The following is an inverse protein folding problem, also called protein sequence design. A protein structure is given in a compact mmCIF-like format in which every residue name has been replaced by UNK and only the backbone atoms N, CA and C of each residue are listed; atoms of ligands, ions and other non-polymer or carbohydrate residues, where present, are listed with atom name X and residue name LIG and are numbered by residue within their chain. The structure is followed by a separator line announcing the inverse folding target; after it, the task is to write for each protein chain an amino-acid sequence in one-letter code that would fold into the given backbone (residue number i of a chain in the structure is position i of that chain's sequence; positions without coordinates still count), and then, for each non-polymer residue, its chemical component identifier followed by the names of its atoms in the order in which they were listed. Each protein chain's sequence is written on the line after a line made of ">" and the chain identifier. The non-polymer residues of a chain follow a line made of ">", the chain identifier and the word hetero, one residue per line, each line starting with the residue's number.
data_IF_118378978254
#
_entry.id   IF_118378978254
#
_cell.length_a   1.000
_cell.length_b   1.000
_cell.length_c   1.000
_cell.angle_alpha   90.00
_cell.angle_beta   90.00
_cell.angle_gamma   90.00
#
_symmetry.space_group_name_H-M   'P 1'
#
loop_
_entity.id
_entity.type
_entity.pdbx_description
1 polymer ?
#
# COMPACT_ATOMS: atom_id res chain seq x y z
N UNK A 1 5.64 -64.82 -38.41
CA UNK A 1 7.07 -65.82 -37.94
C UNK A 1 7.92 -64.67 -37.69
N UNK A 2 8.58 -64.23 -36.63
CA UNK A 2 8.29 -64.86 -35.21
C UNK A 2 8.65 -62.78 -34.15
N UNK A 3 7.65 -63.73 -33.24
CA UNK A 3 7.48 -62.62 -31.71
C UNK A 3 8.75 -62.95 -31.22
N UNK A 4 9.05 -62.20 -30.83
CA UNK A 4 10.29 -62.41 -29.57
C UNK A 4 11.47 -61.81 -29.69
N UNK A 5 11.63 -60.09 -29.34
CA UNK A 5 12.50 -59.24 -28.68
C UNK A 5 12.21 -58.29 -28.15
N UNK A 6 11.23 -57.79 -27.27
CA UNK A 6 10.73 -56.58 -26.23
C UNK A 6 10.44 -57.38 -25.02
N UNK A 7 12.17 -56.95 -24.31
CA UNK A 7 11.48 -57.56 -23.19
C UNK A 7 13.43 -57.35 -22.27
N UNK A 8 14.00 -56.38 -22.50
CA UNK A 8 14.65 -55.94 -21.98
C UNK A 8 15.21 -54.57 -21.59
N UNK A 9 14.58 -53.75 -21.12
CA UNK A 9 15.00 -52.19 -20.84
C UNK A 9 13.48 -51.79 -19.69
N UNK A 10 13.49 -52.50 -18.27
CA UNK A 10 13.07 -52.17 -17.60
C UNK A 10 14.53 -52.47 -16.37
N UNK A 11 13.89 -50.70 -15.60
CA UNK A 11 15.11 -51.15 -14.50
C UNK A 11 16.29 -50.24 -14.55
N UNK A 12 16.20 -49.01 -14.64
CA UNK A 12 17.41 -47.84 -14.12
C UNK A 12 17.00 -46.74 -13.58
N UNK A 13 16.17 -46.95 -12.38
CA UNK A 13 15.22 -45.71 -11.59
C UNK A 13 17.02 -45.39 -11.10
N UNK A 14 17.08 -44.25 -11.56
CA UNK A 14 17.99 -43.18 -10.77
C UNK A 14 17.47 -42.86 -9.37
N UNK A 15 17.49 -43.26 -8.43
CA UNK A 15 17.27 -42.64 -7.06
C UNK A 15 17.96 -41.66 -7.40
N UNK A 16 17.87 -40.41 -7.28
CA UNK A 16 18.39 -39.24 -7.39
C UNK A 16 18.64 -39.32 -6.07
N UNK A 17 19.52 -38.92 -5.20
CA UNK A 17 19.56 -38.68 -3.81
C UNK A 17 18.78 -37.31 -3.92
N UNK A 18 17.62 -37.69 -2.95
CA UNK A 18 17.20 -35.98 -2.78
C UNK A 18 17.85 -35.50 -1.59
N UNK A 19 18.59 -34.55 -2.49
CA UNK A 19 19.36 -33.24 -2.05
C UNK A 19 18.61 -32.82 -0.87
N UNK A 20 18.91 -32.40 0.42
CA UNK A 20 18.73 -32.27 1.26
C UNK A 20 18.49 -30.68 1.34
N UNK A 21 17.36 -30.16 0.56
CA UNK A 21 17.05 -28.88 0.86
C UNK A 21 17.18 -27.80 1.91
N UNK A 22 18.81 -27.75 2.32
CA UNK A 22 19.13 -26.62 3.11
C UNK A 22 18.83 -25.48 2.15
N UNK A 23 17.60 -24.72 2.81
CA UNK A 23 17.06 -23.37 1.97
C UNK A 23 18.69 -22.62 2.10
N UNK A 24 18.81 -22.53 0.73
CA UNK A 24 19.89 -21.36 0.09
C UNK A 24 19.56 -20.27 0.21
N UNK A 25 20.47 -19.43 0.44
CA UNK A 25 20.48 -18.21 0.86
C UNK A 25 19.52 -17.29 -0.40
N UNK A 26 20.22 -17.62 -1.13
CA UNK A 26 19.15 -17.29 -2.52
C UNK A 26 17.46 -17.40 -2.57
N UNK A 27 17.33 -18.62 -2.05
CA UNK A 27 16.07 -19.14 -1.78
C UNK A 27 15.33 -18.43 -1.29
N UNK A 28 15.96 -18.03 0.27
CA UNK A 28 15.64 -17.25 0.97
C UNK A 28 15.10 -15.73 1.03
N UNK A 29 16.12 -15.06 -0.10
CA UNK A 29 15.95 -13.85 -0.41
C UNK A 29 14.79 -13.47 -1.49
N UNK A 30 15.09 -14.78 -2.57
CA UNK A 30 13.84 -14.95 -3.57
C UNK A 30 12.33 -15.09 -2.70
N UNK A 31 11.93 -15.29 -1.55
CA UNK A 31 10.93 -15.58 -0.87
C UNK A 31 10.57 -14.57 -0.37
N UNK A 32 11.97 -13.61 0.43
CA UNK A 32 11.76 -12.39 0.86
C UNK A 32 11.22 -11.00 -0.10
N UNK A 33 11.59 -11.58 -1.21
CA UNK A 33 11.63 -10.44 -2.49
C UNK A 33 10.21 -10.43 -2.92
N UNK A 34 9.29 -11.46 -2.53
CA UNK A 34 7.85 -11.35 -2.90
C UNK A 34 6.79 -11.14 -1.70
N UNK A 35 7.67 -11.19 -0.20
CA UNK A 35 6.61 -11.42 1.01
C UNK A 35 6.76 -10.30 1.92
N UNK A 36 8.39 -9.64 1.59
CA UNK A 36 8.42 -8.74 2.59
C UNK A 36 8.38 -7.18 2.48
N UNK A 37 7.13 -6.88 3.48
CA UNK A 37 6.13 -5.65 3.43
C UNK A 37 6.97 -4.32 3.43
N UNK A 38 8.52 -4.21 3.85
CA UNK A 38 8.59 -2.67 3.39
C UNK A 38 9.47 -2.91 1.96
N UNK A 39 9.51 -4.08 1.14
CA UNK A 39 10.40 -3.77 -0.38
C UNK A 39 8.47 -3.18 -0.72
N UNK A 40 7.18 -4.06 -0.61
CA UNK A 40 6.01 -3.87 -1.07
C UNK A 40 5.57 -2.41 -0.88
N UNK A 41 6.27 -1.91 0.17
CA UNK A 41 5.64 -0.26 0.50
C UNK A 41 6.72 0.51 -0.27
N UNK A 42 8.10 0.08 -0.68
CA UNK A 42 9.01 1.02 -1.17
C UNK A 42 8.30 0.68 -2.78
N UNK A 43 7.99 -0.53 -3.26
CA UNK A 43 7.03 -0.78 -4.63
C UNK A 43 6.01 0.41 -5.32
N UNK A 44 5.34 0.03 -3.94
CA UNK A 44 4.18 0.92 -4.17
C UNK A 44 4.19 2.85 -3.93
N UNK A 45 5.44 2.84 -3.08
CA UNK A 45 5.75 4.45 -3.11
C UNK A 45 6.49 4.53 -4.62
N UNK A 46 7.16 3.99 -5.75
CA UNK A 46 7.55 4.15 -6.48
C UNK A 46 6.35 4.42 -7.79
N UNK A 47 5.49 3.16 -7.54
CA UNK A 47 4.37 3.70 -8.48
C UNK A 47 3.63 4.38 -8.37
N UNK A 48 3.43 4.83 -6.93
CA UNK A 48 2.79 6.22 -6.80
C UNK A 48 3.64 7.53 -7.23
N UNK A 49 5.10 7.32 -7.18
CA UNK A 49 5.65 8.67 -7.31
C UNK A 49 5.66 8.70 -9.11
N UNK A 50 5.08 7.54 -9.99
CA UNK A 50 5.53 7.62 -11.45
C UNK A 50 3.97 8.43 -12.07
N UNK A 51 2.60 8.43 -11.16
CA UNK A 51 1.95 9.36 -11.44
C UNK A 51 2.37 10.68 -11.48
N UNK A 52 2.79 11.08 -10.75
CA UNK A 52 3.58 12.62 -10.55
C UNK A 52 3.55 13.39 -11.68
N UNK A 53 4.30 12.19 -12.65
CA UNK A 53 4.11 12.92 -14.44
C UNK A 53 2.81 13.52 -15.18
N UNK A 54 2.44 12.03 -15.36
CA UNK A 54 0.92 12.44 -15.69
C UNK A 54 -0.02 13.71 -15.23
N UNK A 55 0.29 13.32 -13.81
CA UNK A 55 -0.35 14.64 -13.19
C UNK A 55 0.43 16.02 -13.26
N UNK A 56 1.37 16.55 -13.64
CA UNK A 56 2.45 17.36 -13.88
C UNK A 56 1.63 17.76 -15.09
N UNK A 57 1.72 16.68 -16.10
CA UNK A 57 1.29 17.15 -17.55
C UNK A 57 -0.77 17.54 -17.81
N UNK A 58 -1.20 16.96 -16.42
CA UNK A 58 -2.71 17.49 -16.47
C UNK A 58 -2.97 18.58 -16.30
N UNK A 59 -2.07 19.32 -15.42
CA UNK A 59 -1.99 20.75 -15.12
C UNK A 59 -1.65 21.72 -16.26
N UNK A 60 -1.58 21.37 -16.95
CA UNK A 60 -1.17 21.92 -18.94
C UNK A 60 -2.52 21.95 -19.64
N UNK A 61 -3.26 20.41 -19.04
CA UNK A 61 -4.49 20.57 -20.29
C UNK A 61 -5.89 21.43 -19.65
N UNK A 62 -6.64 21.18 -20.30
CA UNK A 62 -8.15 21.59 -19.80
C UNK A 62 -8.48 20.81 -18.60
N UNK A 63 -9.05 22.14 -17.93
CA UNK A 63 -9.37 21.17 -16.24
C UNK A 63 -11.24 21.52 -16.51
N UNK A 64 -12.20 19.97 -16.43
CA UNK A 64 -13.34 20.15 -16.60
C UNK A 64 -14.05 19.48 -15.55
N UNK A 65 -14.66 20.56 -14.73
CA UNK A 65 -15.37 20.20 -13.51
C UNK A 65 -16.62 20.38 -13.76
N UNK A 66 -17.63 19.37 -13.17
CA UNK A 66 -18.96 19.55 -12.94
C UNK A 66 -18.89 19.06 -11.57
N UNK A 67 -20.41 19.96 -10.78
CA UNK A 67 -20.87 19.62 -9.71
C UNK A 67 -22.40 20.17 -9.62
N UNK A 68 -22.82 18.81 -8.57
CA UNK A 68 -24.17 19.15 -8.34
C UNK A 68 -24.80 18.75 -6.86
N UNK A 69 -25.36 19.96 -6.37
CA UNK A 69 -25.64 20.37 -5.07
C UNK A 69 -27.03 20.01 -5.05
N UNK A 70 -27.68 19.53 -3.87
CA UNK A 70 -29.16 19.47 -3.90
C UNK A 70 -29.21 20.20 -2.25
N UNK A 71 -29.34 21.58 -1.52
CA UNK A 71 -29.46 21.79 -0.43
C UNK A 71 -31.34 21.70 -0.05
N UNK A 72 -31.66 21.25 0.97
CA UNK A 72 -33.10 21.45 1.77
C UNK A 72 -32.83 22.12 3.09
N UNK A 73 -33.44 23.44 3.11
CA UNK A 73 -33.49 24.41 4.34
C UNK A 73 -34.96 24.67 4.83
N UNK A 74 -34.67 24.45 6.07
CA UNK A 74 -36.22 24.48 6.78
C UNK A 74 -35.64 25.51 8.04
N UNK A 75 -36.22 27.02 8.08
CA UNK A 75 -36.17 28.08 8.65
C UNK A 75 -37.53 28.26 9.63
N UNK A 76 -37.37 28.08 10.71
CA UNK A 76 -38.37 29.01 11.50
C UNK A 76 -38.20 30.11 12.44
N UNK A 77 -38.67 31.45 12.08
CA UNK A 77 -38.80 32.88 12.43
C UNK A 77 -39.83 32.64 13.56
N UNK A 78 -39.75 33.45 14.81
CA UNK A 78 -40.71 34.17 15.29
C UNK A 78 -40.28 35.70 15.40
N UNK A 79 -41.36 36.60 14.59
CA UNK A 79 -40.89 37.46 15.04
C UNK A 79 -42.11 38.17 15.89
N UNK A 80 -41.99 39.08 16.72
CA UNK A 80 -42.84 39.62 18.27
C UNK A 80 -42.98 41.16 17.38
N UNK A 81 -44.09 41.39 17.37
CA UNK A 81 -44.94 42.64 17.37
C UNK A 81 -45.65 42.90 17.82
N UNK A 82 -45.92 44.38 18.26
CA UNK A 82 -46.93 44.83 19.17
C UNK A 82 -48.43 44.77 18.20
N UNK A 83 -48.92 44.52 18.62
CA UNK A 83 -50.35 44.61 18.66
C UNK A 83 -51.72 44.94 20.09
N UNK A 84 -52.60 45.28 19.50
CA UNK A 84 -53.63 45.14 20.27
C UNK A 84 -54.73 43.94 20.85
N UNK A 85 -55.39 43.81 21.99
CA UNK A 85 -56.06 43.07 22.36
C UNK A 85 -56.98 43.30 22.10
N UNK A 86 -58.35 42.63 22.77
CA UNK A 86 -59.83 42.75 22.37
C UNK A 86 -60.03 44.02 23.52
N UNK A 87 -59.70 44.45 24.36
CA UNK A 87 -59.62 45.47 25.35
C UNK A 87 -58.62 46.77 25.23
N UNK A 88 -57.93 46.70 23.97
CA UNK A 88 -57.57 47.87 23.94
C UNK A 88 -55.71 47.69 23.94
N UNK A 89 -55.63 47.08 24.65
CA UNK A 89 -54.14 47.54 25.42
C UNK A 89 -53.17 46.79 24.44
N UNK A 90 -51.85 47.39 24.61
CA UNK A 90 -51.20 47.06 23.51
C UNK A 90 -50.48 45.61 24.17
N UNK A 91 -50.37 44.96 23.31
CA UNK A 91 -49.59 43.33 23.72
C UNK A 91 -48.80 42.73 22.74
N UNK A 92 -47.55 42.21 22.73
CA UNK A 92 -46.67 41.08 22.59
C UNK A 92 -47.30 40.17 21.58
N UNK A 93 -47.69 40.39 20.39
CA UNK A 93 -48.09 38.80 19.53
C UNK A 93 -46.53 38.53 19.15
N UNK A 94 -46.91 37.31 18.54
CA UNK A 94 -45.31 36.53 17.94
C UNK A 94 -45.96 36.00 16.60
N UNK A 95 -45.44 36.16 15.28
CA UNK A 95 -45.89 35.69 14.10
C UNK A 95 -44.28 35.11 13.60
N UNK A 96 -45.37 33.67 13.70
CA UNK A 96 -44.31 32.46 13.40
C UNK A 96 -43.97 32.78 11.84
N UNK A 97 -43.12 32.25 11.36
CA UNK A 97 -42.91 32.16 9.89
C UNK A 97 -42.20 30.75 10.04
N UNK A 98 -42.90 29.40 8.84
CA UNK A 98 -42.07 28.31 8.87
C UNK A 98 -41.51 28.62 7.20
N UNK A 99 -40.20 29.21 6.65
CA UNK A 99 -39.79 28.79 5.30
C UNK A 99 -38.99 27.89 5.12
N UNK A 100 -39.99 26.73 4.31
CA UNK A 100 -38.56 25.99 3.68
C UNK A 100 -38.56 26.00 1.93
N UNK A 101 -37.39 25.96 1.90
CA UNK A 101 -36.15 26.37 0.53
C UNK A 101 -35.50 24.85 0.45
N UNK A 102 -35.88 24.52 -1.05
CA UNK A 102 -35.17 23.09 -1.64
C UNK A 102 -34.60 23.98 -3.00
N UNK A 103 -33.33 24.21 -2.66
CA UNK A 103 -32.00 24.57 -3.76
C UNK A 103 -31.35 23.16 -4.38
N UNK A 104 -31.69 23.36 -5.84
CA UNK A 104 -30.83 22.06 -6.58
C UNK A 104 -30.34 23.12 -7.62
N UNK A 105 -29.01 22.99 -7.42
CA UNK A 105 -27.80 23.91 -8.17
C UNK A 105 -26.83 22.85 -9.40
N UNK A 106 -26.77 22.88 -10.42
CA UNK A 106 -25.25 22.61 -11.11
C UNK A 106 -24.70 23.26 -11.64
N UNK A 107 -23.71 22.93 -11.98
CA UNK A 107 -22.15 23.72 -12.20
C UNK A 107 -21.36 22.77 -13.05
N UNK A 108 -21.69 23.42 -14.56
CA UNK A 108 -19.77 22.83 -15.52
C UNK A 108 -19.22 24.09 -15.80
N UNK A 109 -17.90 23.85 -15.48
CA UNK A 109 -16.56 24.85 -15.62
C UNK A 109 -15.61 24.65 -16.46
N UNK A 110 -14.90 24.88 -17.52
CA UNK A 110 -13.59 24.66 -17.82
C UNK A 110 -12.51 25.97 -17.49
N UNK A 111 -12.15 25.54 -17.42
CA UNK A 111 -10.30 26.24 -16.99
C UNK A 111 -9.37 25.85 -17.73
N UNK A 112 -8.82 26.47 -18.68
CA UNK A 112 -7.32 26.75 -19.17
C UNK A 112 -6.73 27.25 -18.92
N UNK A 113 -5.31 26.75 -18.28
CA UNK A 113 -4.22 27.70 -18.36
C UNK A 113 -4.10 28.02 -19.75
N UNK A 114 -3.80 29.36 -19.84
CA UNK A 114 -2.94 29.54 -21.67
C UNK A 114 -1.37 29.60 -21.50
N UNK A 115 -0.85 30.35 -20.53
CA UNK A 115 0.38 29.78 -20.10
C UNK A 115 0.68 30.06 -18.70
N UNK A 116 1.82 29.56 -17.97
CA UNK A 116 1.69 28.99 -16.76
C UNK A 116 3.36 28.73 -16.33
N UNK A 117 4.06 29.41 -16.45
CA UNK A 117 5.66 28.97 -16.16
C UNK A 117 5.72 27.91 -15.11
N UNK A 118 5.35 28.29 -14.02
CA UNK A 118 5.25 27.01 -12.70
C UNK A 118 4.96 25.81 -13.43
N UNK A 119 3.61 25.78 -14.05
CA UNK A 119 3.29 24.09 -14.44
C UNK A 119 4.93 23.59 -15.25
N UNK A 120 5.57 24.29 -16.21
CA UNK A 120 6.55 23.50 -16.96
C UNK A 120 7.67 23.05 -15.99
N UNK A 121 7.60 24.36 -14.89
CA UNK A 121 9.39 23.88 -13.73
C UNK A 121 8.66 22.33 -12.92
N UNK A 122 7.36 22.41 -13.21
CA UNK A 122 6.82 21.78 -12.18
C UNK A 122 6.75 19.92 -12.98
N UNK A 123 6.47 19.93 -14.43
CA UNK A 123 6.99 19.31 -15.04
C UNK A 123 8.10 18.47 -15.49
N UNK A 124 9.09 19.73 -15.27
CA UNK A 124 10.59 19.12 -15.42
C UNK A 124 10.68 18.44 -13.44
N UNK A 125 10.16 19.04 -12.75
CA UNK A 125 10.51 18.80 -11.01
C UNK A 125 9.90 16.88 -11.17
N UNK A 126 8.80 16.39 -11.93
CA UNK A 126 8.23 15.53 -11.70
C UNK A 126 9.33 14.31 -12.12
N UNK A 127 9.73 14.40 -13.61
CA UNK A 127 10.82 13.82 -13.83
C UNK A 127 11.46 13.43 -12.57
N UNK A 128 12.26 14.78 -12.04
CA UNK A 128 13.04 14.12 -11.11
C UNK A 128 12.71 13.31 -9.91
N UNK A 129 11.43 13.77 -9.64
CA UNK A 129 10.57 13.30 -8.03
C UNK A 129 10.41 11.56 -8.96
N UNK A 130 10.46 11.30 -9.88
CA UNK A 130 10.51 9.50 -10.31
C UNK A 130 11.74 9.22 -10.75
N UNK A 131 12.48 9.85 -10.62
CA UNK A 131 14.29 9.24 -11.21
C UNK A 131 14.42 8.85 -9.03
N UNK A 132 14.18 10.07 -8.78
CA UNK A 132 14.31 9.87 -6.83
C UNK A 132 13.98 8.42 -6.95
N UNK A 133 12.51 8.20 -7.03
CA UNK A 133 11.75 7.32 -6.47
C UNK A 133 12.49 5.74 -6.79
N UNK A 134 13.02 5.49 -8.00
CA UNK A 134 13.48 4.73 -8.71
C UNK A 134 14.27 4.29 -8.10
N UNK A 135 16.15 5.51 -7.54
CA UNK A 135 16.89 4.90 -6.50
C UNK A 135 16.13 4.34 -5.27
N UNK A 136 15.28 5.16 -4.39
CA UNK A 136 15.28 4.86 -3.01
C UNK A 136 14.17 3.37 -3.41
N UNK A 137 13.83 2.75 -4.42
CA UNK A 137 12.87 1.72 -4.39
C UNK A 137 14.65 0.60 -4.74
N UNK A 138 15.45 0.80 -5.46
CA UNK A 138 17.20 -0.10 -5.59
C UNK A 138 17.53 0.28 -3.83
N UNK A 139 17.88 1.11 -3.41
CA UNK A 139 18.17 1.30 -2.37
C UNK A 139 17.55 0.19 -1.38
N UNK A 140 15.94 0.26 -1.41
CA UNK A 140 14.91 -0.68 -0.59
C UNK A 140 15.51 -2.18 -0.88
N UNK A 141 15.52 -2.64 -2.27
CA UNK A 141 16.46 -3.69 -2.77
C UNK A 141 17.91 -4.32 -1.80
N UNK A 142 18.44 -3.54 -2.08
CA UNK A 142 20.28 -3.91 -1.47
C UNK A 142 19.57 -3.94 -0.15
N UNK A 143 19.13 -3.06 0.90
CA UNK A 143 18.59 -3.32 2.19
C UNK A 143 17.97 -4.57 2.85
N UNK A 144 16.87 -4.71 1.30
CA UNK A 144 16.41 -6.31 1.78
C UNK A 144 17.49 -7.65 1.57
N UNK A 145 18.53 -7.46 0.50
CA UNK A 145 19.23 -8.02 0.00
C UNK A 145 20.22 -8.47 2.22
N UNK A 146 20.87 -7.41 2.31
CA UNK A 146 21.27 -7.30 3.53
C UNK A 146 20.50 -7.48 4.48
N UNK A 147 19.46 -7.44 4.54
CA UNK A 147 18.86 -8.06 6.02
C UNK A 147 18.69 -9.42 5.39
N UNK A 148 17.71 -10.17 4.60
CA UNK A 148 17.79 -11.41 4.31
C UNK A 148 19.43 -12.15 4.73
N UNK A 149 20.48 -12.04 4.35
CA UNK A 149 21.93 -12.64 4.81
C UNK A 149 22.17 -12.37 6.07
N UNK A 150 21.94 -11.12 6.98
CA UNK A 150 21.43 -10.80 8.15
C UNK A 150 21.09 -12.18 9.19
N UNK A 151 19.66 -12.00 8.76
CA UNK A 151 18.45 -13.01 9.72
C UNK A 151 19.05 -14.62 9.27
N UNK A 152 19.34 -14.92 7.69
CA UNK A 152 20.15 -16.65 7.77
C UNK A 152 21.42 -16.99 8.19
N UNK A 153 22.15 -15.73 8.20
CA UNK A 153 23.39 -16.44 8.76
C UNK A 153 22.88 -16.27 10.73
N UNK A 154 22.08 -15.60 11.00
CA UNK A 154 22.05 -15.23 12.55
C UNK A 154 21.24 -16.95 12.94
N UNK A 155 20.47 -17.49 12.29
CA UNK A 155 20.09 -18.59 12.05
C UNK A 155 20.46 -19.64 12.05
N UNK A 156 21.76 -19.42 11.21
CA UNK A 156 22.71 -20.47 11.05
C UNK A 156 23.77 -20.91 12.30
N UNK A 157 24.05 -19.39 13.22
CA UNK A 157 24.71 -19.63 14.17
C UNK A 157 23.94 -20.21 15.35
N UNK A 158 22.42 -20.15 15.32
CA UNK A 158 21.70 -20.13 16.35
C UNK A 158 21.34 -21.80 16.80
N UNK A 159 21.39 -22.22 15.19
CA UNK A 159 21.44 -23.37 15.11
C UNK A 159 22.79 -24.24 15.42
N UNK A 160 23.50 -23.96 14.78
CA UNK A 160 25.46 -24.71 15.21
C UNK A 160 25.52 -24.02 17.14
N UNK A 161 24.90 -23.24 17.29
CA UNK A 161 25.14 -23.16 19.00
C UNK A 161 24.24 -24.32 19.80
N UNK A 162 23.12 -24.64 19.19
CA UNK A 162 21.68 -25.62 19.77
C UNK A 162 22.46 -26.45 19.55
N UNK A 163 23.33 -27.40 18.67
CA UNK A 163 23.95 -28.71 17.46
C UNK A 163 25.30 -28.58 18.65
N UNK A 164 26.04 -27.86 19.36
CA UNK A 164 26.94 -27.90 20.07
C UNK A 164 26.70 -28.22 21.68
N UNK A 165 25.14 -27.29 21.90
CA UNK A 165 25.04 -27.43 23.17
C UNK A 165 24.09 -29.45 23.83
N UNK A 166 23.93 -29.66 22.40
CA UNK A 166 23.14 -30.95 22.18
C UNK A 166 24.21 -31.92 22.80
N UNK A 167 25.20 -32.01 21.45
CA UNK A 167 26.75 -32.86 21.79
C UNK A 167 27.27 -32.71 23.27
N UNK A 168 27.30 -31.18 23.92
CA UNK A 168 27.84 -31.20 25.26
C UNK A 168 26.97 -31.95 26.27
N UNK A 169 25.60 -31.65 26.28
CA UNK A 169 24.72 -32.50 26.90
C UNK A 169 25.00 -34.11 27.33
N UNK A 170 24.59 -34.27 25.77
CA UNK A 170 25.06 -36.33 25.39
C UNK A 170 26.18 -36.44 26.14
N UNK A 171 27.54 -35.74 26.34
CA UNK A 171 28.85 -36.10 26.35
C UNK A 171 28.61 -35.96 28.05
N UNK A 172 28.24 -35.31 28.82
CA UNK A 172 27.38 -35.13 30.11
C UNK A 172 27.03 -36.06 30.83
N UNK A 173 26.08 -36.69 29.95
CA UNK A 173 25.45 -37.68 30.13
C UNK A 173 26.07 -39.13 30.49
N UNK A 174 26.89 -39.46 29.26
CA UNK A 174 27.98 -40.84 29.15
C UNK A 174 28.61 -40.05 30.27
N UNK A 175 29.14 -38.97 30.43
CA UNK A 175 29.94 -39.22 32.30
C UNK A 175 29.47 -39.54 33.11
N UNK A 176 28.11 -39.35 33.14
CA UNK A 176 27.61 -39.38 34.58
C UNK A 176 27.58 -41.13 34.38
N UNK A 177 26.79 -41.74 32.81
CA UNK A 177 27.06 -43.59 33.30
C UNK A 177 28.03 -43.81 33.72
N UNK A 178 29.49 -43.45 33.66
CA UNK A 178 30.25 -44.38 33.97
C UNK A 178 31.16 -43.57 35.31
N UNK A 179 30.56 -43.02 36.04
CA UNK A 179 30.65 -42.98 37.22
C UNK A 179 29.68 -43.40 38.18
#
# INVERSE_FOLDING_TARGET
>A
MNVRLLSLLAGLALTLPGLAAGSDLAEVYARALQNDPLIREAEANRLAALESRPQALAALLPQVEASAGYNEREATGANPFAGFDGSGNIVTLVSRTTSDAETRSWDLSLRQSVFRWENWVNLGLSGKEVAQAELDYQAAQQDLMLRSAERYFNVLAAKDTLDAAEATLEALKRQLEQA
#
